data_IF_521775985623
#
_entry.id   IF_521775985623
#
_cell.length_a   1.000
_cell.length_b   1.000
_cell.length_c   1.000
_cell.angle_alpha   90.00
_cell.angle_beta   90.00
_cell.angle_gamma   90.00
#
_symmetry.space_group_name_H-M   'P 1'
#
loop_
_entity.id
_entity.type
_entity.pdbx_description
1 polymer ?
#
# COMPACT_ATOMS: atom_id res chain seq x y z
N UNK A 1 -13.31 11.60 -0.58
CA UNK A 1 -12.24 10.83 -0.29
C UNK A 1 -11.71 10.66 0.51
N UNK A 2 -10.77 9.68 1.24
CA UNK A 2 -10.62 9.82 2.69
C UNK A 2 -8.70 9.23 2.54
N UNK A 3 -8.63 10.03 3.20
CA UNK A 3 -6.88 9.83 3.77
C UNK A 3 -6.40 9.92 5.01
N UNK A 4 -5.25 9.45 5.69
CA UNK A 4 -4.57 10.09 6.79
C UNK A 4 -3.15 10.03 6.65
N UNK A 5 -2.63 10.75 7.58
CA UNK A 5 -1.18 10.73 7.47
C UNK A 5 -1.02 11.33 8.97
N UNK A 6 0.39 11.14 9.66
CA UNK A 6 0.70 11.51 10.81
C UNK A 6 1.35 12.71 11.15
N UNK A 7 2.05 13.54 10.25
CA UNK A 7 2.14 14.59 9.39
C UNK A 7 1.60 15.70 9.44
N UNK A 8 0.99 16.81 9.98
CA UNK A 8 0.48 17.86 9.54
C UNK A 8 0.52 18.51 8.44
N UNK A 9 1.74 18.81 7.72
CA UNK A 9 2.26 19.16 6.81
C UNK A 9 1.44 18.12 5.50
N UNK A 10 1.71 17.42 5.34
CA UNK A 10 1.72 15.98 4.84
C UNK A 10 0.22 16.40 4.44
N UNK A 11 -0.27 16.45 5.78
CA UNK A 11 -2.42 16.47 5.01
C UNK A 11 -2.52 17.48 4.93
N UNK A 12 -1.59 18.98 4.84
CA UNK A 12 -2.26 20.14 4.32
C UNK A 12 -1.60 19.70 2.64
N UNK A 13 -0.70 19.77 2.18
CA UNK A 13 -0.52 19.11 0.88
C UNK A 13 -0.98 18.05 0.04
N UNK A 14 -1.54 17.25 0.78
CA UNK A 14 -2.52 16.01 0.28
C UNK A 14 -3.56 16.74 0.06
N UNK A 15 -4.13 17.50 1.00
CA UNK A 15 -5.33 18.17 0.99
C UNK A 15 -5.51 19.69 -0.28
N UNK A 16 -4.71 19.98 -0.40
CA UNK A 16 -4.48 21.06 -1.60
C UNK A 16 -4.62 20.25 -2.53
N UNK A 17 -3.11 19.48 -2.82
CA UNK A 17 -3.29 18.36 -4.08
C UNK A 17 -4.67 17.41 -4.73
N UNK A 18 -5.49 16.93 -3.94
CA UNK A 18 -6.15 16.43 -4.35
C UNK A 18 -7.48 17.45 -4.84
N UNK A 19 -7.87 18.90 -3.89
CA UNK A 19 -8.88 19.87 -4.03
C UNK A 19 -8.32 20.04 -5.59
N UNK A 20 -7.59 20.53 -5.64
CA UNK A 20 -6.51 21.39 -7.09
C UNK A 20 -7.05 20.29 -8.18
N UNK A 21 -6.77 18.66 -8.01
CA UNK A 21 -7.49 18.00 -8.87
C UNK A 21 -8.96 17.81 -8.84
N UNK A 22 -9.83 18.90 -8.30
CA UNK A 22 -11.55 18.47 -8.46
C UNK A 22 -11.66 17.51 -8.11
N UNK A 23 -11.60 16.96 -7.14
CA UNK A 23 -11.37 15.50 -6.32
C UNK A 23 -12.39 16.38 -5.02
N UNK A 24 -13.96 16.09 -4.80
CA UNK A 24 -14.72 16.56 -4.19
C UNK A 24 -14.59 15.64 -2.59
N UNK A 25 -14.82 16.91 -1.60
CA UNK A 25 -15.35 15.98 -0.11
C UNK A 25 -13.86 15.22 0.25
N UNK A 26 -12.87 15.79 0.27
CA UNK A 26 -11.42 15.85 0.63
C UNK A 26 -11.75 15.47 2.10
N UNK A 27 -11.29 14.40 3.10
CA UNK A 27 -11.23 14.69 4.20
C UNK A 27 -9.56 13.75 4.50
N UNK A 28 -8.69 14.40 4.65
CA UNK A 28 -7.60 13.71 5.35
C UNK A 28 -7.11 13.66 6.48
N UNK A 29 -6.85 12.65 7.49
CA UNK A 29 -7.13 13.01 9.15
C UNK A 29 -5.79 12.64 9.61
N UNK A 30 -6.05 13.51 10.64
CA UNK A 30 -3.91 13.61 11.72
C UNK A 30 -4.63 12.34 12.37
N UNK A 31 -3.76 11.35 11.72
CA UNK A 31 -4.04 10.05 12.55
C UNK A 31 -2.50 9.12 12.27
N UNK A 32 -2.58 8.15 13.34
CA UNK A 32 -1.82 7.13 12.92
C UNK A 32 -2.21 5.77 13.43
N UNK A 33 -2.78 5.25 11.79
CA UNK A 33 -3.75 3.89 11.74
C UNK A 33 -3.18 2.49 12.83
N UNK A 34 -1.96 3.13 12.82
CA UNK A 34 -1.08 1.67 13.71
C UNK A 34 -1.01 1.83 15.45
N UNK A 35 -1.69 2.78 15.36
CA UNK A 35 -1.48 2.77 17.42
C UNK A 35 -3.01 3.77 17.29
N UNK A 36 -4.05 4.39 16.64
CA UNK A 36 -5.07 4.64 17.23
C UNK A 36 -6.14 4.36 16.38
N UNK A 37 -6.86 3.16 16.82
CA UNK A 37 -8.49 2.29 16.23
C UNK A 37 -9.60 3.71 16.22
N UNK A 38 -10.10 3.46 15.82
CA UNK A 38 -11.60 4.55 15.40
C UNK A 38 -12.93 3.12 15.66
N UNK A 39 -13.59 3.00 16.58
CA UNK A 39 -14.89 2.70 16.73
C UNK A 39 -16.12 3.08 15.92
N UNK A 40 -16.51 2.23 15.67
CA UNK A 40 -18.14 3.05 14.60
C UNK A 40 -18.75 3.84 15.23
N UNK A 41 -19.19 4.85 15.87
CA UNK A 41 -19.31 6.20 16.59
C UNK A 41 -18.27 6.73 15.93
N UNK A 42 -17.23 6.63 16.40
CA UNK A 42 -16.18 7.76 16.01
C UNK A 42 -15.80 7.89 14.33
N UNK A 43 -15.98 6.79 13.79
CA UNK A 43 -16.35 6.43 12.16
C UNK A 43 -17.44 7.38 11.86
N UNK A 44 -18.09 7.04 12.39
CA UNK A 44 -20.07 7.77 12.04
C UNK A 44 -19.54 9.45 12.14
N UNK A 45 -18.96 10.25 13.15
CA UNK A 45 -18.87 11.28 13.63
C UNK A 45 -18.03 11.94 12.08
N UNK A 46 -17.02 11.26 11.99
CA UNK A 46 -15.93 11.75 10.94
C UNK A 46 -16.60 11.30 9.65
N UNK A 47 -17.61 10.57 9.34
CA UNK A 47 -18.55 10.47 8.13
C UNK A 47 -17.26 9.35 7.37
N UNK A 48 -16.37 8.43 8.25
CA UNK A 48 -15.74 7.34 7.47
C UNK A 48 -16.36 6.55 6.85
N UNK A 49 -16.60 5.51 6.17
CA UNK A 49 -17.37 4.51 5.65
C UNK A 49 -17.03 3.58 6.55
N UNK A 50 -18.52 2.79 7.70
CA UNK A 50 -18.65 1.88 8.54
C UNK A 50 -18.52 0.52 7.69
N UNK A 51 -18.70 -0.08 6.36
CA UNK A 51 -18.24 -1.12 5.95
C UNK A 51 -17.04 -1.19 5.38
N UNK A 52 -16.04 -0.30 5.42
CA UNK A 52 -14.70 -0.07 4.40
C UNK A 52 -15.03 0.69 3.25
N UNK A 53 -13.61 1.00 3.10
CA UNK A 53 -13.31 1.75 1.73
C UNK A 53 -13.53 0.52 0.50
N UNK A 54 -13.70 1.10 -0.34
CA UNK A 54 -13.87 0.45 -2.23
C UNK A 54 -12.51 0.28 -2.42
N UNK A 55 -12.01 1.20 -2.62
CA UNK A 55 -10.66 1.38 -3.34
C UNK A 55 -9.78 1.53 -2.34
N UNK A 56 -8.58 1.03 -2.04
CA UNK A 56 -7.25 1.54 -1.32
C UNK A 56 -6.44 1.85 -1.63
N UNK A 57 -5.30 2.83 -1.94
CA UNK A 57 -3.86 3.19 -2.95
C UNK A 57 -3.33 3.54 -2.25
N UNK A 58 -2.22 2.67 -1.41
CA UNK A 58 -1.11 3.11 -0.83
C UNK A 58 0.47 2.89 -1.11
N UNK A 59 1.02 4.20 -0.58
CA UNK A 59 2.44 3.98 -0.71
C UNK A 59 3.32 4.07 0.89
N UNK A 60 2.65 2.80 2.16
CA UNK A 60 3.36 3.16 3.14
C UNK A 60 5.19 3.18 2.96
N UNK A 61 5.39 3.97 4.78
CA UNK A 61 6.67 3.57 4.65
C UNK A 61 7.69 1.86 4.36
N UNK A 62 8.41 1.87 3.62
CA UNK A 62 9.22 0.55 3.73
C UNK A 62 9.84 -0.22 4.67
N UNK A 63 10.36 0.71 6.10
CA UNK A 63 10.53 0.44 6.81
C UNK A 63 10.24 1.13 8.08
N UNK A 64 10.71 0.63 9.41
CA UNK A 64 10.32 0.78 10.49
C UNK A 64 9.87 0.18 11.23
N UNK A 65 9.41 0.29 12.97
CA UNK A 65 9.25 -0.30 13.93
C UNK A 65 8.34 0.74 14.82
N UNK A 66 7.42 0.26 14.96
CA UNK A 66 6.00 0.70 16.18
C UNK A 66 6.69 -0.23 17.47
N UNK A 67 6.28 0.99 18.93
CA UNK A 67 6.38 0.35 20.15
C UNK A 67 5.62 -0.76 20.07
N UNK A 68 5.74 -1.95 20.34
CA UNK A 68 4.46 -3.07 20.61
C UNK A 68 3.67 -2.48 21.69
N UNK A 69 3.67 -2.24 22.65
CA UNK A 69 2.75 -1.82 23.57
C UNK A 69 1.72 -0.81 22.90
N UNK A 70 2.08 -0.34 21.90
CA UNK A 70 0.97 1.01 21.25
C UNK A 70 0.51 0.57 20.22
N UNK A 71 0.89 -0.52 19.59
CA UNK A 71 0.03 -1.27 18.23
C UNK A 71 -1.66 -1.45 18.71
N UNK A 72 -2.30 -1.02 18.15
CA UNK A 72 -3.58 -1.31 18.30
C UNK A 72 -4.03 -2.88 17.38
N UNK A 73 -5.16 -3.73 18.14
CA UNK A 73 -4.90 -4.56 18.12
C UNK A 73 -5.39 -5.17 17.01
N UNK A 74 -6.44 -4.34 15.44
CA UNK A 74 -6.97 -3.99 14.82
C UNK A 74 -5.80 -4.31 13.37
N UNK A 75 -4.29 -3.78 13.71
CA UNK A 75 -3.71 -4.29 13.22
C UNK A 75 -2.39 -5.39 13.22
N UNK A 76 -2.61 -5.77 14.55
CA UNK A 76 -1.94 -6.80 15.45
C UNK A 76 -1.25 -7.92 13.85
N UNK A 77 -0.33 -8.34 13.14
CA UNK A 77 0.17 -9.26 13.02
C UNK A 77 1.19 -10.48 13.36
N UNK A 78 0.31 -11.30 14.97
CA UNK A 78 1.65 -11.73 15.39
C UNK A 78 2.40 -11.44 16.59
N UNK A 79 3.56 -11.41 16.56
CA UNK A 79 4.43 -10.36 17.41
C UNK A 79 5.09 -9.57 17.00
N UNK A 80 4.83 -9.02 15.50
CA UNK A 80 5.65 -7.77 14.50
C UNK A 80 5.66 -6.64 15.18
N UNK A 81 6.26 -6.07 14.60
CA UNK A 81 6.36 -4.55 15.01
C UNK A 81 6.81 -3.65 14.02
N UNK A 82 7.09 -4.48 12.95
CA UNK A 82 7.48 -4.17 11.62
C UNK A 82 6.55 -3.04 10.52
N UNK A 83 6.62 -1.89 10.72
CA UNK A 83 5.41 -0.81 9.99
C UNK A 83 5.17 -1.59 8.91
N UNK A 84 5.60 -2.14 7.74
CA UNK A 84 5.27 -2.60 6.50
C UNK A 84 4.43 -3.73 6.81
N UNK A 85 4.26 -4.90 7.40
CA UNK A 85 3.63 -6.21 8.04
C UNK A 85 2.51 -5.07 8.37
N UNK A 86 2.38 -4.52 9.50
CA UNK A 86 0.94 -3.69 10.27
C UNK A 86 0.28 -2.94 9.48
N UNK A 87 0.56 -2.01 8.36
CA UNK A 87 0.24 -1.66 7.70
C UNK A 87 -0.15 -2.54 6.25
N UNK A 88 0.13 -3.43 6.02
CA UNK A 88 -0.46 -4.37 4.91
C UNK A 88 -1.61 -4.85 5.87
N UNK A 89 -1.58 -5.65 6.94
CA UNK A 89 -2.86 -5.81 7.83
C UNK A 89 -3.94 -4.91 7.80
N UNK A 90 -3.39 -3.67 8.07
CA UNK A 90 -4.68 -2.63 8.17
C UNK A 90 -4.97 -2.23 6.69
N UNK A 91 -4.90 -2.56 5.44
CA UNK A 91 -5.26 -1.83 4.40
C UNK A 91 -6.29 -3.16 4.42
N UNK A 92 -5.81 -4.69 4.27
CA UNK A 92 -6.26 -5.75 4.06
C UNK A 92 -8.03 -5.74 5.41
N UNK A 93 -8.22 -4.85 5.99
CA UNK A 93 -8.99 -5.03 7.14
C UNK A 93 -9.94 -3.39 6.71
N UNK A 94 -9.23 -2.72 6.49
CA UNK A 94 -10.01 -1.23 6.03
C UNK A 94 -11.02 -1.20 4.88
N UNK A 95 -10.68 -2.39 3.98
CA UNK A 95 -11.43 -2.18 2.83
C UNK A 95 -12.68 -2.95 3.17
N UNK A 96 -13.95 -2.70 2.56
CA UNK A 96 -15.40 -3.38 2.46
C UNK A 96 -15.12 -4.85 1.40
N UNK A 97 -15.98 -5.89 1.89
CA UNK A 97 -16.04 -6.94 0.98
C UNK A 97 -15.97 -6.83 -0.48
N UNK A 98 -15.32 -7.56 -1.10
CA UNK A 98 -15.14 -7.52 -2.60
C UNK A 98 -14.68 -5.68 -2.92
N UNK A 99 -13.69 -4.88 -1.82
CA UNK A 99 -12.79 -3.69 -2.27
C UNK A 99 -11.74 -4.10 -2.63
N UNK A 100 -10.97 -3.58 -3.33
CA UNK A 100 -9.71 -4.05 -3.78
C UNK A 100 -8.37 -2.54 -3.45
N UNK A 101 -7.30 -3.11 -3.46
CA UNK A 101 -6.22 -2.51 -2.97
C UNK A 101 -4.82 -2.56 -3.97
N UNK A 102 -4.66 -1.40 -4.34
CA UNK A 102 -3.42 -1.09 -4.51
C UNK A 102 -1.98 -0.43 -3.87
N UNK A 103 -1.43 -1.66 -3.30
CA UNK A 103 -0.22 -1.57 -2.79
C UNK A 103 1.28 -1.70 -3.08
N UNK A 104 2.10 0.04 -2.98
CA UNK A 104 3.68 -0.41 -3.16
C UNK A 104 4.16 -1.03 -1.84
N UNK A 105 5.09 -2.52 -1.80
CA UNK A 105 5.46 -3.33 -0.93
C UNK A 105 7.05 -3.11 -1.15
N UNK A 106 7.45 -3.30 -0.18
CA UNK A 106 9.00 -3.93 -0.10
C UNK A 106 9.18 -5.57 -0.22
N UNK A 107 10.30 -5.69 -1.37
CA UNK A 107 10.41 -7.43 -1.37
C UNK A 107 9.95 -8.53 -0.06
N UNK A 108 10.47 -7.65 1.52
CA UNK A 108 10.61 -8.53 2.60
C UNK A 108 9.37 -9.11 2.66
N UNK A 109 8.08 -8.26 1.91
CA UNK A 109 6.89 -8.56 2.69
C UNK A 109 6.50 -9.64 1.54
N UNK A 110 6.49 -9.75 0.38
CA UNK A 110 6.48 -11.48 -0.89
C UNK A 110 7.57 -12.21 -0.25
N UNK A 111 8.81 -11.38 0.67
CA UNK A 111 9.79 -12.99 0.49
C UNK A 111 10.13 -13.41 2.14
N UNK A 112 9.61 -12.53 2.90
CA UNK A 112 9.96 -12.72 4.29
C UNK A 112 9.80 -14.52 4.74
N UNK A 113 10.67 -14.18 5.91
CA UNK A 113 10.63 -16.08 6.28
C UNK A 113 10.11 -15.85 7.63
N UNK A 114 9.73 -14.71 8.30
CA UNK A 114 9.31 -14.59 9.69
C UNK A 114 8.06 -15.19 9.81
N UNK A 115 7.83 -15.79 10.90
CA UNK A 115 6.36 -16.43 11.15
C UNK A 115 5.32 -15.51 10.59
N UNK A 116 5.81 -14.05 10.65
CA UNK A 116 4.32 -12.57 10.80
C UNK A 116 4.23 -12.73 9.19
N UNK A 117 6.07 -12.61 8.62
CA UNK A 117 5.38 -12.49 7.20
C UNK A 117 4.76 -13.72 6.18
N UNK A 118 4.84 -14.95 6.65
CA UNK A 118 4.44 -16.06 6.18
C UNK A 118 2.84 -16.15 6.74
N UNK A 119 2.36 -15.61 7.78
CA UNK A 119 1.34 -15.42 8.13
C UNK A 119 0.39 -14.25 7.55
N UNK A 120 1.05 -12.99 7.19
CA UNK A 120 0.55 -12.22 6.13
C UNK A 120 0.24 -12.83 4.59
N UNK A 121 1.11 -13.51 4.41
CA UNK A 121 0.91 -13.82 3.36
C UNK A 121 -0.33 -15.16 3.19
N UNK A 122 -0.07 -16.36 4.10
CA UNK A 122 -1.56 -16.68 4.31
C UNK A 122 -2.94 -16.02 4.27
N UNK A 123 -3.27 -15.01 5.12
CA UNK A 123 -3.89 -14.27 5.54
C UNK A 123 -4.58 -13.89 3.92
N UNK A 124 -3.16 -12.59 3.17
CA UNK A 124 -3.68 -12.50 1.39
C UNK A 124 -3.95 -13.64 0.24
N UNK A 125 -3.68 -14.81 0.71
CA UNK A 125 -3.86 -15.68 0.03
C UNK A 125 -5.11 -16.99 0.26
N UNK A 126 -5.27 -16.48 1.25
CA UNK A 126 -7.01 -18.09 1.79
C UNK A 126 -7.83 -16.65 2.06
N UNK A 127 -7.72 -15.85 2.60
CA UNK A 127 -9.10 -14.88 3.10
C UNK A 127 -9.26 -13.79 2.14
N UNK A 128 -7.92 -13.42 0.85
CA UNK A 128 -8.45 -12.39 0.39
C UNK A 128 -8.18 -13.09 -1.21
N UNK A 129 -8.40 -12.36 -2.22
CA UNK A 129 -7.88 -12.96 -3.47
C UNK A 129 -6.83 -11.97 -4.12
N UNK A 130 -5.67 -12.31 -3.97
CA UNK A 130 -4.36 -11.48 -4.99
C UNK A 130 -4.14 -11.47 -6.39
N UNK A 131 -4.41 -10.62 -7.05
CA UNK A 131 -5.01 -10.08 -8.09
C UNK A 131 -3.60 -10.14 -9.41
N UNK A 132 -2.54 -9.63 -8.70
CA UNK A 132 -1.51 -9.06 -9.40
C UNK A 132 -0.47 -8.70 -8.37
N UNK A 133 0.74 -9.23 -8.83
CA UNK A 133 2.13 -8.71 -8.70
C UNK A 133 3.08 -7.91 -9.10
N UNK A 134 3.41 -6.56 -9.62
CA UNK A 134 3.87 -5.85 -10.31
C UNK A 134 5.18 -5.66 -10.01
N UNK A 135 6.44 -6.40 -10.39
CA UNK A 135 7.70 -5.65 -9.66
C UNK A 135 8.06 -4.52 -10.67
N UNK A 136 8.60 -3.99 -9.72
CA UNK A 136 9.26 -2.18 -9.96
C UNK A 136 10.66 -2.42 -10.59
N UNK A 137 11.12 -1.44 -10.98
CA UNK A 137 12.47 -1.47 -11.30
C UNK A 137 13.01 -0.72 -10.08
N UNK A 138 14.50 -1.58 -9.90
CA UNK A 138 15.21 -0.97 -8.78
C UNK A 138 15.98 0.33 -8.75
N UNK A 139 15.54 1.14 -8.00
CA UNK A 139 15.98 2.77 -7.62
C UNK A 139 14.92 3.40 -7.73
N UNK A 140 13.81 2.82 -8.32
CA UNK A 140 12.18 3.63 -8.44
C UNK A 140 11.84 4.92 -7.57
N UNK A 141 12.57 4.45 -6.24
CA UNK A 141 12.43 5.69 -5.25
C UNK A 141 13.46 5.99 -4.79
N UNK A 142 14.55 6.14 -5.43
CA UNK A 142 15.87 7.16 -5.78
C UNK A 142 15.23 8.74 -5.50
N UNK A 143 16.10 9.48 -4.88
CA UNK A 143 17.16 9.72 -3.87
C UNK A 143 16.45 9.03 -2.40
N UNK A 144 14.94 8.94 -2.30
CA UNK A 144 14.71 8.63 -1.12
C UNK A 144 14.82 7.50 -0.61
N UNK A 145 14.94 6.38 -1.49
CA UNK A 145 15.09 4.91 -1.24
C UNK A 145 15.74 3.54 -1.93
N UNK A 146 16.70 2.92 -1.65
CA UNK A 146 17.12 2.36 -2.60
C UNK A 146 16.66 0.63 -2.61
N UNK A 147 15.60 0.49 -1.97
CA UNK A 147 14.90 -0.64 -1.78
C UNK A 147 14.30 -1.11 -2.84
N UNK A 148 14.54 -1.97 -3.81
CA UNK A 148 13.63 -3.16 -4.52
C UNK A 148 12.26 -3.18 -3.77
N UNK A 149 10.93 -2.74 -5.01
CA UNK A 149 9.47 -3.38 -4.31
C UNK A 149 8.86 -3.66 -5.52
N UNK A 150 7.85 -3.71 -5.26
CA UNK A 150 6.52 -4.15 -6.09
C UNK A 150 5.40 -3.55 -5.90
N UNK A 151 4.40 -3.52 -6.57
CA UNK A 151 2.84 -3.19 -6.41
C UNK A 151 2.12 -4.41 -6.29
N UNK A 152 1.30 -4.57 -5.47
CA UNK A 152 0.47 -5.68 -5.12
C UNK A 152 -0.70 -5.30 -5.07
N UNK A 153 -1.80 -5.95 -5.92
CA UNK A 153 -3.19 -5.66 -5.92
C UNK A 153 -3.72 -7.14 -5.78
N UNK A 154 -4.88 -6.82 -4.79
CA UNK A 154 -5.71 -7.46 -4.31
C UNK A 154 -6.99 -7.05 -4.14
N UNK A 155 -7.78 -8.18 -3.67
CA UNK A 155 -9.45 -7.72 -3.53
C UNK A 155 -9.56 -8.60 -2.33
N UNK A 156 -10.19 -7.78 -1.35
CA UNK A 156 -10.58 -8.44 0.30
C UNK A 156 -12.21 -9.50 -0.33
N UNK A 157 -11.67 -10.60 0.26
CA UNK A 157 -12.74 -11.52 0.56
C UNK A 157 -12.08 -12.86 -0.93
N UNK A 158 -13.04 -14.25 -0.67
CA UNK A 158 -12.39 -15.24 -1.68
C UNK A 158 -10.74 -15.53 -1.30
N UNK A 159 -10.89 -16.52 -2.06
CA UNK A 159 -9.89 -17.07 -2.34
C UNK A 159 -8.76 -17.02 -3.45
N UNK A 160 -7.49 -16.94 -3.47
CA UNK A 160 -6.67 -16.47 -4.13
C UNK A 160 -6.18 -18.11 -4.93
N UNK A 161 -6.79 -18.16 -6.57
CA UNK A 161 -6.05 -19.05 -7.40
C UNK A 161 -5.20 -19.24 -8.31
N UNK A 162 -4.99 -18.33 -9.02
CA UNK A 162 -4.12 -17.50 -9.94
C UNK A 162 -3.75 -16.15 -9.46
N UNK A 163 -2.10 -15.90 -9.86
CA UNK A 163 -1.36 -14.66 -9.57
C UNK A 163 -0.97 -13.77 -10.68
N UNK A 164 -1.25 -13.00 -11.42
CA UNK A 164 -0.51 -12.39 -12.23
C UNK A 164 0.90 -11.85 -12.26
N UNK A 165 1.93 -12.22 -12.54
CA UNK A 165 3.55 -11.77 -12.21
C UNK A 165 3.39 -10.87 -13.44
N UNK A 166 3.81 -9.42 -13.45
CA UNK A 166 4.34 -8.20 -13.87
C UNK A 166 5.65 -7.96 -13.83
N UNK A 167 6.12 -7.04 -14.28
CA UNK A 167 7.13 -6.97 -14.14
C UNK A 167 7.66 -5.64 -15.39
N UNK A 168 8.21 -4.49 -14.38
CA UNK A 168 8.71 -2.98 -15.25
C UNK A 168 10.19 -2.94 -15.28
N UNK A 169 10.96 -2.73 -16.38
CA UNK A 169 12.39 -2.97 -16.43
C UNK A 169 12.32 -1.25 -16.04
N UNK A 170 11.89 -0.48 -16.47
CA UNK A 170 12.19 1.30 -16.78
C UNK A 170 10.87 1.65 -16.48
N UNK A 171 11.13 3.00 -15.44
CA UNK A 171 10.02 4.05 -15.48
C UNK A 171 9.59 5.46 -16.21
N UNK A 172 10.34 5.92 -16.98
CA UNK A 172 10.57 7.26 -17.43
C UNK A 172 11.96 7.54 -17.19
N UNK A 173 12.69 7.04 -16.37
CA UNK A 173 13.55 8.17 -15.86
C UNK A 173 15.20 6.92 -16.14
N UNK A 174 16.21 7.31 -15.69
CA UNK A 174 17.49 7.03 -16.01
C UNK A 174 17.74 6.52 -14.13
N UNK A 175 18.53 5.35 -14.33
CA UNK A 175 18.14 4.52 -13.09
C UNK A 175 19.32 4.99 -12.48
N UNK A 176 19.67 5.95 -11.69
CA UNK A 176 20.65 6.67 -10.97
C UNK A 176 20.36 6.93 -9.85
N UNK A 177 21.50 7.68 -9.00
CA UNK A 177 21.00 8.07 -7.37
C UNK A 177 20.21 9.44 -7.69
N UNK A 178 19.97 10.10 -8.80
CA UNK A 178 19.32 11.49 -8.51
C UNK A 178 17.52 10.91 -8.72
N UNK A 179 18.03 10.20 -9.96
CA UNK A 179 16.81 9.58 -10.60
C UNK A 179 15.68 10.90 -11.33
N UNK A 180 16.34 11.63 -11.90
CA UNK A 180 16.02 12.81 -12.42
C UNK A 180 16.17 12.86 -14.01
N UNK A 181 16.52 12.18 -14.38
CA UNK A 181 17.13 12.34 -15.85
C UNK A 181 15.91 11.25 -16.75
N UNK A 182 14.79 11.96 -17.61
CA UNK A 182 13.85 11.55 -18.64
C UNK A 182 14.51 10.77 -19.49
N UNK A 183 14.02 9.40 -19.59
CA UNK A 183 14.74 8.55 -20.48
C UNK A 183 13.07 8.07 -21.30
N UNK A 184 13.41 7.28 -22.88
CA UNK A 184 12.25 7.02 -24.00
C UNK A 184 11.57 5.71 -23.20
N UNK A 185 12.56 4.92 -22.54
CA UNK A 185 12.33 3.54 -21.58
C UNK A 185 11.57 3.89 -20.98
N UNK A 186 9.68 3.66 -21.01
CA UNK A 186 9.18 3.76 -20.24
C UNK A 186 8.24 2.83 -19.95
N UNK A 187 8.10 1.80 -18.85
CA UNK A 187 7.16 0.88 -19.06
C UNK A 187 5.82 0.51 -18.21
N UNK A 188 5.75 1.84 -17.92
CA UNK A 188 4.31 1.64 -17.05
C UNK A 188 3.91 3.50 -17.38
N UNK A 189 3.85 3.71 -18.62
CA UNK A 189 2.71 4.51 -19.82
C UNK A 189 1.81 3.91 -19.79
N UNK A 190 0.84 4.58 -19.21
CA UNK A 190 -0.99 4.21 -19.97
C UNK A 190 -0.96 4.22 -21.07
N UNK A 191 -1.10 2.30 -21.90
CA UNK A 191 -1.33 2.72 -23.44
C UNK A 191 -0.35 1.69 -23.64
N UNK A 192 0.69 1.32 -23.27
CA UNK A 192 2.16 0.69 -23.80
C UNK A 192 1.38 -0.78 -23.29
N UNK A 193 1.90 -1.88 -24.11
CA UNK A 193 1.38 -3.27 -23.24
C UNK A 193 2.90 -3.60 -22.35
N UNK A 194 2.27 -3.63 -21.05
CA UNK A 194 3.04 -4.64 -20.06
C UNK A 194 3.72 -5.61 -20.43
N UNK A 195 4.70 -5.41 -20.42
CA UNK A 195 5.59 -6.99 -20.78
C UNK A 195 5.38 -7.89 -19.51
N UNK A 196 4.38 -9.15 -20.08
CA UNK A 196 4.24 -10.11 -19.25
C UNK A 196 5.32 -10.92 -19.26
N UNK A 197 6.37 -11.17 -18.65
CA UNK A 197 7.33 -12.58 -18.41
C UNK A 197 6.41 -13.55 -17.69
N UNK A 198 6.17 -14.63 -18.48
CA UNK A 198 5.96 -15.84 -17.95
C UNK A 198 7.22 -16.16 -17.33
N UNK A 199 7.01 -16.60 -15.80
CA UNK A 199 8.13 -17.08 -14.72
C UNK A 199 7.43 -18.49 -14.91
#
# INVERSE_FOLDING_TARGET
FFGNDVDPKMIRLATMNLTLRGLPNVRVLLRNVLTTSFDNERKAELGLPQEGYHVVLANPPFSGRVDKDRIVDDVKIGTSTATELLFMKYMMDSLRPGGRCGVIVPEGVLFGSTSAHKELRRQLIENNRVEAVMSLPGGVFQPYSGVKTSVLFFRRGGKTENVMFLHADNDGYKMDANHDTPIEADDMQVGYPVRLKAF
#
